data_IF_590353293556
#
_entry.id   IF_590353293556
#
_cell.length_a   1.000
_cell.length_b   1.000
_cell.length_c   1.000
_cell.angle_alpha   90.00
_cell.angle_beta   90.00
_cell.angle_gamma   90.00
#
_symmetry.space_group_name_H-M   'P 1'
#
loop_
_entity.id
_entity.type
_entity.pdbx_description
1 polymer ?
#
# COMPACT_ATOMS: atom_id res chain seq x y z
N UNK A 1 -46.85 13.02 -33.00
CA UNK A 1 -45.80 12.81 -32.23
C UNK A 1 -44.96 11.99 -32.65
N UNK A 2 -43.44 12.62 -33.08
CA UNK A 2 -42.73 11.90 -34.03
C UNK A 2 -41.89 10.83 -32.95
N UNK A 3 -41.57 9.94 -33.38
CA UNK A 3 -40.57 9.20 -32.54
C UNK A 3 -39.32 9.56 -33.01
N UNK A 4 -38.33 10.62 -32.23
CA UNK A 4 -37.00 10.17 -32.88
C UNK A 4 -36.34 8.56 -32.75
N UNK A 5 -36.04 8.39 -33.97
CA UNK A 5 -35.43 6.81 -33.58
C UNK A 5 -34.05 7.47 -33.17
N UNK A 6 -33.39 6.78 -32.43
CA UNK A 6 -32.09 7.34 -31.64
C UNK A 6 -31.05 6.53 -33.04
N UNK A 7 -30.13 7.64 -33.69
CA UNK A 7 -28.88 7.36 -34.58
C UNK A 7 -28.12 5.44 -34.54
N UNK A 8 -28.05 4.41 -34.84
CA UNK A 8 -27.16 3.50 -34.27
C UNK A 8 -25.80 3.87 -33.71
N UNK A 9 -25.29 4.31 -34.22
CA UNK A 9 -24.02 5.03 -33.57
C UNK A 9 -24.02 5.70 -31.93
N UNK A 10 -25.19 6.43 -31.72
CA UNK A 10 -25.13 6.68 -30.32
C UNK A 10 -25.18 6.10 -29.16
N UNK A 11 -26.14 4.16 -29.52
CA UNK A 11 -26.52 3.58 -28.96
C UNK A 11 -25.28 2.81 -28.54
N UNK A 12 -24.15 2.36 -29.80
CA UNK A 12 -22.87 1.96 -29.46
C UNK A 12 -21.77 2.53 -28.73
N UNK A 13 -21.86 3.66 -29.14
CA UNK A 13 -21.35 4.48 -27.95
C UNK A 13 -21.58 4.45 -26.81
N UNK A 14 -23.14 4.32 -26.16
CA UNK A 14 -23.19 4.54 -24.90
C UNK A 14 -22.85 3.04 -24.59
N UNK A 15 -23.20 2.19 -25.05
CA UNK A 15 -22.77 0.77 -24.37
C UNK A 15 -20.79 1.05 -24.64
N UNK A 16 -20.51 1.10 -25.37
CA UNK A 16 -19.11 1.30 -25.20
C UNK A 16 -18.39 2.13 -23.68
N UNK A 17 -18.95 2.97 -23.51
CA UNK A 17 -19.01 3.98 -22.58
C UNK A 17 -19.19 3.32 -21.31
N UNK A 18 -20.62 2.59 -21.33
CA UNK A 18 -20.78 1.49 -20.08
C UNK A 18 -19.88 0.42 -19.98
N UNK A 19 -19.40 -0.01 -20.94
CA UNK A 19 -18.40 -1.11 -20.99
C UNK A 19 -17.35 -0.67 -20.07
N UNK A 20 -16.74 0.77 -20.67
CA UNK A 20 -15.41 0.74 -19.95
C UNK A 20 -15.95 1.63 -18.17
N UNK A 21 -16.84 1.66 -17.92
CA UNK A 21 -17.35 2.06 -16.55
C UNK A 21 -17.29 1.24 -15.98
N UNK A 22 -17.80 -0.66 -16.65
CA UNK A 22 -17.38 -1.47 -15.47
C UNK A 22 -16.53 -2.26 -15.84
N UNK A 23 -15.09 -1.76 -16.60
CA UNK A 23 -13.65 -2.26 -17.14
C UNK A 23 -12.79 -1.41 -15.72
N UNK A 24 -13.58 -0.84 -15.20
CA UNK A 24 -12.63 0.04 -14.19
C UNK A 24 -12.56 -0.74 -12.71
N UNK A 25 -12.18 -2.14 -13.03
CA UNK A 25 -11.86 -2.96 -11.47
C UNK A 25 -10.46 -2.20 -11.05
N UNK A 26 -10.90 -1.25 -10.44
CA UNK A 26 -9.96 -1.42 -9.18
C UNK A 26 -9.37 -2.05 -8.56
N UNK A 27 -7.71 -2.36 -8.95
CA UNK A 27 -6.95 -3.10 -8.22
C UNK A 27 -6.81 -2.96 -6.92
N UNK A 28 -7.46 -2.88 -5.77
CA UNK A 28 -7.70 -3.26 -4.43
C UNK A 28 -7.02 -3.85 -3.31
N UNK A 29 -6.00 -3.06 -2.93
CA UNK A 29 -5.16 -3.76 -1.85
C UNK A 29 -5.59 -4.93 -1.33
N UNK A 30 -4.81 -6.20 -1.20
CA UNK A 30 -5.49 -6.97 -0.35
C UNK A 30 -5.22 -6.71 1.24
N UNK A 31 -4.20 -5.77 1.75
CA UNK A 31 -4.16 -5.08 2.85
C UNK A 31 -3.66 -3.47 2.55
N UNK A 32 -3.99 -2.25 3.24
CA UNK A 32 -3.46 -1.50 3.35
C UNK A 32 -3.74 -0.91 4.70
N UNK A 33 -2.72 -0.29 5.27
CA UNK A 33 -2.58 0.37 6.63
C UNK A 33 -2.04 1.01 6.69
N UNK A 34 -2.03 2.28 7.49
CA UNK A 34 -1.19 3.61 7.61
C UNK A 34 -1.36 3.61 9.12
N UNK A 35 0.18 4.28 9.94
CA UNK A 35 0.18 4.91 11.80
C UNK A 35 0.58 5.86 10.95
N UNK A 36 0.21 7.09 12.04
CA UNK A 36 0.60 8.30 12.36
C UNK A 36 1.75 8.10 13.31
N UNK A 37 2.85 9.03 12.83
CA UNK A 37 4.02 9.17 13.90
C UNK A 37 4.14 10.38 14.65
N UNK A 38 3.93 10.22 16.20
CA UNK A 38 3.59 10.80 17.09
C UNK A 38 4.63 12.02 16.95
N UNK A 39 4.18 13.26 16.98
CA UNK A 39 5.10 14.52 16.83
C UNK A 39 6.67 14.53 15.40
N UNK A 40 5.91 13.51 14.49
CA UNK A 40 6.53 13.37 13.75
C UNK A 40 8.56 13.03 13.59
N UNK A 41 8.71 12.46 14.67
CA UNK A 41 9.71 12.07 15.58
C UNK A 41 9.97 9.83 15.32
N UNK A 42 10.25 9.21 14.85
CA UNK A 42 10.07 7.89 14.50
C UNK A 42 11.77 7.67 15.47
N UNK A 43 11.30 6.38 16.43
CA UNK A 43 12.20 6.48 17.28
C UNK A 43 12.59 4.50 16.84
N UNK A 44 14.26 4.33 17.05
CA UNK A 44 14.25 2.43 16.75
C UNK A 44 13.28 1.65 17.86
N UNK A 45 13.14 2.43 18.76
CA UNK A 45 11.83 1.69 19.52
C UNK A 45 10.53 1.81 19.43
N UNK A 46 9.95 2.58 18.34
CA UNK A 46 8.67 2.47 17.99
C UNK A 46 8.41 1.73 17.08
N UNK A 47 8.62 0.58 16.84
CA UNK A 47 7.99 -0.56 15.73
C UNK A 47 6.67 -0.86 15.92
N UNK A 48 6.11 -0.36 14.32
CA UNK A 48 4.54 -0.56 14.11
C UNK A 48 4.21 -1.87 13.71
N UNK A 49 3.38 -2.19 13.70
CA UNK A 49 2.71 -3.89 13.77
C UNK A 49 1.65 -3.65 12.59
N UNK A 50 2.16 -4.49 11.31
CA UNK A 50 0.89 -4.52 10.59
C UNK A 50 0.14 -5.76 10.83
N UNK A 51 -0.86 -5.62 11.31
CA UNK A 51 -1.64 -7.22 11.75
C UNK A 51 -2.64 -7.57 10.53
N UNK A 52 -2.63 -8.40 10.22
CA UNK A 52 -3.74 -9.16 9.28
C UNK A 52 -3.73 -10.32 9.54
N UNK A 53 -5.21 -11.23 8.77
CA UNK A 53 -5.44 -12.80 8.91
C UNK A 53 -4.93 -12.73 7.63
N UNK A 54 -4.20 -14.45 7.40
CA UNK A 54 -4.19 -14.78 6.34
C UNK A 54 -5.36 -16.11 6.50
N UNK A 55 -6.49 -16.54 5.43
CA UNK A 55 -7.54 -17.66 5.44
C UNK A 55 -6.91 -18.29 3.82
N UNK A 56 -7.79 -19.73 4.12
CA UNK A 56 -7.44 -20.72 2.96
C UNK A 56 -8.14 -20.04 1.91
N UNK A 57 -9.52 -19.57 1.82
CA UNK A 57 -10.22 -18.70 0.96
C UNK A 57 -10.95 -17.57 1.01
N UNK A 58 -11.11 -16.30 0.31
CA UNK A 58 -11.58 -15.11 0.60
C UNK A 58 -13.12 -15.08 0.00
N UNK A 59 -13.59 -14.38 1.23
CA UNK A 59 -15.03 -13.93 0.64
C UNK A 59 -14.65 -12.84 -0.31
N UNK A 60 -15.87 -12.25 -1.18
CA UNK A 60 -16.17 -10.98 -1.45
C UNK A 60 -16.17 -9.96 -0.81
N UNK A 61 -16.22 -9.96 0.44
CA UNK A 61 -16.26 -9.03 1.69
C UNK A 61 -15.02 -9.49 2.76
N UNK A 62 -13.98 -9.66 2.33
CA UNK A 62 -13.43 -10.05 3.20
C UNK A 62 -11.95 -9.04 2.53
N UNK A 63 -12.06 -7.94 3.98
CA UNK A 63 -11.16 -6.94 3.81
C UNK A 63 -10.01 -7.02 4.59
N UNK A 64 -8.73 -6.60 4.55
CA UNK A 64 -7.60 -6.40 4.79
C UNK A 64 -7.22 -8.00 5.20
N UNK A 65 -7.34 -9.24 4.38
CA UNK A 65 -6.78 -10.31 4.84
C UNK A 65 -6.83 -10.64 3.39
N UNK A 66 -5.37 -11.91 3.55
CA UNK A 66 -4.31 -12.75 2.68
C UNK A 66 -5.13 -14.30 2.38
N UNK A 67 -4.91 -14.42 1.24
CA UNK A 67 -5.55 -15.87 0.81
C UNK A 67 -4.12 -16.95 1.06
N UNK A 68 -4.49 -18.21 1.71
CA UNK A 68 -3.01 -18.59 1.86
C UNK A 68 -2.59 -19.19 0.55
N UNK A 69 -1.60 -19.41 0.09
CA UNK A 69 -0.81 -20.03 -1.25
C UNK A 69 -0.68 -19.07 -1.89
N UNK A 70 -1.10 -17.54 -2.21
CA UNK A 70 -1.15 -16.59 -2.66
C UNK A 70 0.17 -16.19 -2.73
N UNK A 71 0.60 -15.46 -3.85
CA UNK A 71 2.14 -14.48 -3.88
C UNK A 71 1.29 -13.17 -3.97
N UNK A 72 2.32 -12.16 -2.63
CA UNK A 72 1.99 -10.76 -2.27
C UNK A 72 3.56 -9.99 -2.80
N UNK A 73 2.93 -9.00 -3.10
CA UNK A 73 4.35 -7.53 -3.11
C UNK A 73 3.83 -6.90 -2.44
N UNK A 74 5.00 -6.27 -1.59
CA UNK A 74 4.68 -5.10 -0.72
C UNK A 74 5.15 -3.57 -1.26
N UNK A 75 4.48 -2.61 -0.77
CA UNK A 75 4.13 -1.40 -0.98
C UNK A 75 4.35 -0.62 0.03
N UNK A 76 5.03 0.00 0.60
CA UNK A 76 5.24 1.49 1.42
C UNK A 76 4.78 2.59 0.99
N UNK A 77 3.66 3.24 1.78
CA UNK A 77 3.65 4.80 1.76
C UNK A 77 4.26 5.56 3.23
N UNK A 78 4.98 6.63 2.79
CA UNK A 78 5.69 7.18 3.35
C UNK A 78 4.91 8.62 3.33
N UNK A 79 4.41 9.37 4.48
CA UNK A 79 4.30 10.94 4.58
C UNK A 79 4.93 11.67 5.16
N UNK A 80 5.79 12.21 4.96
CA UNK A 80 6.68 13.11 5.66
C UNK A 80 6.78 14.74 5.34
N UNK A 81 7.07 15.70 6.04
CA UNK A 81 7.33 16.87 6.60
C UNK A 81 8.44 17.86 5.24
N UNK A 82 8.88 18.98 5.31
CA UNK A 82 9.75 19.62 4.90
C UNK A 82 11.08 19.74 6.44
N UNK A 83 10.77 18.78 7.49
CA UNK A 83 11.74 19.04 8.49
C UNK A 83 11.80 17.62 8.48
N UNK A 84 11.99 17.08 7.02
CA UNK A 84 12.89 15.50 6.27
C UNK A 84 14.08 15.98 5.70
N UNK A 85 14.77 15.55 6.21
CA UNK A 85 16.27 15.94 6.16
C UNK A 85 17.16 14.82 5.45
N UNK A 86 16.70 13.41 5.24
CA UNK A 86 17.55 12.48 4.69
C UNK A 86 17.25 12.08 3.55
N UNK A 87 18.61 11.93 3.00
CA UNK A 87 18.81 11.17 1.67
C UNK A 87 17.97 10.00 1.23
N UNK A 88 17.83 9.51 2.35
CA UNK A 88 17.35 7.49 2.38
C UNK A 88 16.70 7.70 3.85
N UNK A 89 15.94 6.75 4.35
CA UNK A 89 14.71 6.02 5.07
C UNK A 89 15.34 4.75 5.89
N UNK A 90 16.16 4.59 6.87
CA UNK A 90 17.08 2.96 7.10
C UNK A 90 15.91 2.88 7.71
N UNK A 91 15.04 1.70 7.26
CA UNK A 91 14.13 1.11 7.84
C UNK A 91 14.42 -0.95 8.08
N UNK A 92 14.00 -1.39 8.97
CA UNK A 92 13.62 -2.82 8.89
C UNK A 92 12.61 -3.28 9.01
N UNK A 93 12.46 -3.99 8.09
CA UNK A 93 11.01 -4.98 8.25
C UNK A 93 11.25 -6.36 8.24
N UNK A 94 10.40 -6.80 9.49
CA UNK A 94 10.49 -8.06 9.99
C UNK A 94 9.21 -8.73 9.27
N UNK A 95 8.61 -9.72 8.58
CA UNK A 95 7.46 -10.65 7.99
C UNK A 95 8.21 -11.91 9.04
N UNK A 96 7.04 -11.90 9.85
CA UNK A 96 6.90 -13.16 10.94
C UNK A 96 7.98 -13.90 10.61
N UNK A 97 7.60 -15.37 9.99
CA UNK A 97 8.71 -16.44 9.83
C UNK A 97 9.79 -16.82 8.70
N UNK A 98 9.10 -15.33 7.43
CA UNK A 98 9.95 -15.41 6.44
C UNK A 98 11.26 -14.36 6.61
N UNK A 99 11.81 -13.56 7.65
CA UNK A 99 12.93 -13.20 7.93
C UNK A 99 12.61 -11.85 8.08
N UNK A 100 13.80 -11.02 7.83
CA UNK A 100 13.95 -9.42 7.89
C UNK A 100 15.07 -9.17 6.81
N UNK A 101 14.63 -7.60 6.51
CA UNK A 101 15.17 -6.44 5.53
C UNK A 101 15.63 -5.43 5.96
N UNK A 102 16.53 -5.34 5.55
CA UNK A 102 16.81 -4.30 5.61
C UNK A 102 16.58 -2.62 4.14
N UNK A 103 16.13 -2.31 4.56
CA UNK A 103 15.31 -0.78 3.63
C UNK A 103 15.92 0.41 3.36
N UNK A 104 16.50 1.11 2.13
CA UNK A 104 16.76 2.22 1.74
C UNK A 104 15.66 3.02 1.09
N UNK A 105 14.28 3.11 1.23
CA UNK A 105 13.88 3.98 0.69
C UNK A 105 14.26 5.60 0.36
N UNK A 106 14.33 6.22 -0.82
CA UNK A 106 14.65 7.20 -0.92
C UNK A 106 13.70 8.49 -1.18
N UNK A 107 12.82 8.96 -0.48
CA UNK A 107 11.79 9.92 -0.55
C UNK A 107 12.60 10.94 -1.74
N UNK A 108 11.68 11.24 -2.80
CA UNK A 108 12.09 12.17 -3.82
C UNK A 108 11.30 13.28 -3.42
N UNK A 109 12.12 14.83 -2.86
CA UNK A 109 11.66 16.13 -3.04
C UNK A 109 10.99 16.84 -4.53
N UNK A 110 10.29 17.03 -3.93
CA UNK A 110 9.23 17.73 -5.09
C UNK A 110 9.94 19.20 -4.90
N UNK A 111 9.90 19.50 -6.53
CA UNK A 111 10.60 21.15 -6.43
C UNK A 111 9.44 22.19 -6.19
N UNK A 112 8.49 22.05 -5.75
CA UNK A 112 7.06 22.59 -4.60
C UNK A 112 7.22 22.22 -3.55
N UNK A 113 7.13 23.12 -2.94
CA UNK A 113 6.61 23.03 -1.53
C UNK A 113 5.35 22.68 -0.98
N UNK A 114 5.36 21.29 -0.42
CA UNK A 114 3.87 21.12 0.14
C UNK A 114 4.42 20.45 1.67
N UNK A 115 3.60 21.36 2.91
CA UNK A 115 3.61 21.02 3.92
C UNK A 115 3.71 19.58 4.16
N UNK A 116 3.11 18.88 3.06
CA UNK A 116 3.04 17.36 3.45
C UNK A 116 3.66 16.75 2.11
N UNK A 117 4.32 15.88 2.36
CA UNK A 117 4.27 15.15 1.01
C UNK A 117 4.60 13.54 0.97
N UNK A 118 3.63 13.36 0.15
CA UNK A 118 3.52 11.45 0.09
C UNK A 118 4.42 10.79 -0.92
N UNK A 119 5.13 9.93 -0.46
CA UNK A 119 6.06 8.89 -1.72
C UNK A 119 5.35 7.38 -1.39
N UNK A 120 5.74 7.02 -2.38
CA UNK A 120 5.43 5.23 -2.48
C UNK A 120 6.52 4.85 -3.47
N UNK A 121 6.89 3.31 -2.19
CA UNK A 121 8.24 2.37 -2.12
C UNK A 121 7.58 1.04 -2.92
N UNK A 122 7.35 0.68 -3.95
CA UNK A 122 7.49 -1.18 -4.16
C UNK A 122 9.07 -1.58 -4.00
N UNK A 123 8.69 -2.35 -2.94
CA UNK A 123 9.67 -3.07 -2.05
C UNK A 123 10.48 -4.07 -3.40
N UNK A 124 10.86 -4.21 -4.45
CA UNK A 124 11.11 -4.73 -5.99
C UNK A 124 12.07 -6.23 -5.22
N UNK A 125 11.76 -7.36 -5.55
CA UNK A 125 12.39 -8.38 -4.93
C UNK A 125 11.59 -9.37 -4.07
N UNK A 126 11.10 -9.06 -2.69
CA UNK A 126 10.54 -9.29 -1.71
C UNK A 126 8.87 -9.74 -2.59
N UNK A 127 8.86 -11.11 -2.35
CA UNK A 127 7.24 -11.79 -3.20
C UNK A 127 7.22 -12.32 -1.58
N UNK A 128 6.25 -12.50 -0.76
CA UNK A 128 5.39 -13.16 0.15
C UNK A 128 4.28 -13.97 0.21
N UNK A 129 4.38 -14.80 0.25
CA UNK A 129 3.45 -16.12 0.57
C UNK A 129 3.43 -16.34 2.25
N UNK A 130 2.40 -17.15 2.62
CA UNK A 130 2.05 -17.65 3.94
C UNK A 130 1.88 -19.02 3.76
N UNK A 131 2.62 -20.13 4.64
CA UNK A 131 2.30 -21.29 4.85
C UNK A 131 1.00 -21.75 5.78
N UNK A 132 0.66 -20.79 6.52
CA UNK A 132 -0.10 -20.95 7.50
C UNK A 132 -1.19 -19.66 7.53
N UNK A 133 -2.63 -20.50 7.94
CA UNK A 133 -3.51 -19.52 8.62
C UNK A 133 -3.42 -19.27 9.42
N UNK A 134 -3.98 -17.77 9.73
CA UNK A 134 -4.22 -16.88 10.90
C UNK A 134 -3.79 -15.86 11.08
N UNK A 135 -3.34 -15.16 12.00
CA UNK A 135 -2.77 -13.25 12.81
C UNK A 135 -1.32 -13.88 11.72
N UNK A 136 -1.11 -13.23 11.45
CA UNK A 136 0.10 -12.31 11.34
C UNK A 136 0.41 -11.27 11.16
N UNK A 137 2.15 -11.15 11.25
CA UNK A 137 2.01 -9.79 11.34
C UNK A 137 3.53 -9.18 10.82
N UNK A 138 3.96 -7.86 10.29
CA UNK A 138 4.61 -7.32 9.51
C UNK A 138 5.15 -6.36 10.53
N UNK A 139 6.12 -6.50 11.05
CA UNK A 139 6.97 -4.92 12.01
C UNK A 139 7.67 -4.61 11.14
N UNK A 140 7.54 -3.13 11.39
CA UNK A 140 8.82 -2.10 10.85
C UNK A 140 8.95 -0.99 11.69
N UNK A 141 10.21 -0.66 11.85
CA UNK A 141 11.35 0.24 12.71
C UNK A 141 12.23 1.04 12.06
N UNK A 142 12.50 1.90 12.33
CA UNK A 142 13.60 2.76 11.83
C UNK A 142 15.10 2.31 12.15
N UNK A 143 16.33 2.28 11.82
CA UNK A 143 17.45 1.91 12.09
C UNK A 143 17.78 3.09 13.16
N UNK A 144 17.63 4.11 12.95
CA UNK A 144 17.95 5.54 13.73
C UNK A 144 16.91 6.41 13.62
N UNK A 145 16.97 7.02 15.13
CA UNK A 145 15.72 8.33 15.06
C UNK A 145 15.53 9.10 14.03
N UNK A 146 14.42 8.92 13.49
CA UNK A 146 13.96 9.24 11.97
C UNK A 146 12.96 10.88 12.66
N UNK A 147 13.37 11.76 11.75
CA UNK A 147 12.24 12.72 12.33
C UNK A 147 11.50 13.59 10.87
N UNK A 148 10.73 14.59 10.88
CA UNK A 148 10.12 15.04 9.82
C UNK A 148 8.97 13.65 9.49
N UNK A 149 8.80 12.40 10.03
CA UNK A 149 7.75 11.61 9.22
C UNK A 149 6.45 11.63 9.98
N UNK A 150 5.57 11.63 9.03
CA UNK A 150 4.13 12.79 9.64
C UNK A 150 3.47 11.31 9.97
N UNK A 151 3.47 9.84 8.63
CA UNK A 151 3.04 8.61 8.73
C UNK A 151 3.91 7.58 8.02
N UNK A 152 3.17 6.49 8.24
CA UNK A 152 4.10 5.24 7.43
C UNK A 152 3.19 4.07 7.25
N UNK A 153 2.92 3.85 6.21
CA UNK A 153 1.93 2.97 5.60
C UNK A 153 2.16 1.61 4.92
N UNK A 154 1.92 0.78 5.23
CA UNK A 154 1.94 -0.83 4.35
C UNK A 154 0.81 -0.92 3.32
N UNK A 155 0.96 -1.33 2.40
CA UNK A 155 0.01 -2.09 1.27
C UNK A 155 1.17 -3.63 1.18
N UNK A 156 -0.05 -4.56 0.79
CA UNK A 156 0.22 -5.83 0.43
C UNK A 156 -0.99 -5.91 -0.87
N UNK A 157 -0.23 -6.55 -1.56
CA UNK A 157 -1.05 -6.62 -3.53
C UNK A 157 -0.76 -7.88 -3.65
N UNK A 158 -1.67 -8.82 -4.34
CA UNK A 158 -1.67 -9.58 -5.33
C UNK A 158 -1.03 -9.94 -6.38
N UNK A 159 0.53 -10.52 -6.52
CA UNK A 159 1.09 -10.62 -7.78
C UNK A 159 0.80 -11.49 -8.73
#
# INVERSE_FOLDING_TARGET
>A
MPIHRLKPNSLATLVACLAMLLASCSDRPAYNKSYDITHEVWHPADTLSFDFCVKDSLAKWDYDMLALGKHYGLKLILRYTDDYQYVSMPVHIRIDTLGSYELHPKPTRPATWSWHMQDEFDINGIRISFADTGLHHIKVYPDTVLTGISSFGLVIKEK
#
